data_IF_557941481633
#
_entry.id   IF_557941481633
#
_cell.length_a   1.000
_cell.length_b   1.000
_cell.length_c   1.000
_cell.angle_alpha   90.00
_cell.angle_beta   90.00
_cell.angle_gamma   90.00
#
_symmetry.space_group_name_H-M   'P 1'
#
loop_
_entity.id
_entity.type
_entity.pdbx_description
1 polymer ?
#
# COMPACT_ATOMS: atom_id res chain seq x y z
N UNK A 1 -20.93 -11.74 1.01
CA UNK A 1 -20.00 -11.78 -0.27
C UNK A 1 -19.02 -13.30 -0.54
N UNK A 2 -18.91 -13.58 -1.14
CA UNK A 2 -18.12 -14.68 -1.31
C UNK A 2 -16.59 -14.31 -1.43
N UNK A 3 -15.40 -15.64 -0.75
CA UNK A 3 -14.28 -14.63 -0.34
C UNK A 3 -13.95 -14.20 -2.03
N UNK A 4 -12.40 -13.35 -1.80
CA UNK A 4 -12.19 -12.65 -2.73
C UNK A 4 -10.80 -13.22 -3.31
N UNK A 5 -10.87 -13.54 -4.74
CA UNK A 5 -9.72 -13.98 -5.39
C UNK A 5 -8.59 -13.32 -5.66
N UNK A 6 -8.45 -11.81 -5.49
CA UNK A 6 -7.72 -10.79 -5.50
C UNK A 6 -7.38 -9.86 -4.05
N UNK A 7 -6.28 -9.65 -3.88
CA UNK A 7 -6.03 -8.65 -3.02
C UNK A 7 -4.76 -7.61 -3.14
N UNK A 8 -4.82 -6.56 -3.33
CA UNK A 8 -4.16 -5.57 -3.93
C UNK A 8 -4.12 -4.42 -2.37
N UNK A 9 -2.43 -4.50 -2.19
CA UNK A 9 -2.20 -4.06 -0.93
C UNK A 9 -1.26 -2.44 -1.46
N UNK A 10 -1.68 -1.77 -0.90
CA UNK A 10 -0.69 -0.44 -0.66
C UNK A 10 0.52 -0.68 0.20
N UNK A 11 1.67 0.31 -0.08
CA UNK A 11 2.90 -0.29 0.30
C UNK A 11 3.02 0.51 1.58
N UNK A 12 3.00 2.22 1.48
CA UNK A 12 4.07 2.41 2.57
C UNK A 12 2.72 3.09 3.63
N UNK A 13 3.01 2.90 4.72
CA UNK A 13 1.85 3.01 6.06
C UNK A 13 0.53 1.84 6.11
N UNK A 14 1.18 1.35 5.22
CA UNK A 14 0.04 -0.22 5.47
C UNK A 14 0.57 -1.70 4.87
N UNK A 15 1.70 -1.79 4.44
CA UNK A 15 2.30 -3.18 4.18
C UNK A 15 3.50 -2.83 5.41
N UNK A 16 4.41 -1.35 5.26
CA UNK A 16 5.21 -0.78 6.07
C UNK A 16 5.15 0.22 6.91
N UNK A 17 5.32 0.28 8.17
CA UNK A 17 4.97 1.01 8.68
C UNK A 17 6.07 2.80 8.54
N UNK A 18 6.26 2.86 7.31
CA UNK A 18 6.86 3.93 6.81
C UNK A 18 6.31 4.66 5.71
N UNK A 19 6.37 5.86 5.59
CA UNK A 19 7.10 6.71 4.12
C UNK A 19 7.96 6.57 3.30
N UNK A 20 8.38 5.58 2.19
CA UNK A 20 9.63 5.74 1.37
C UNK A 20 10.36 7.00 0.71
N UNK A 21 9.51 7.60 0.66
CA UNK A 21 9.76 9.45 0.22
C UNK A 21 10.10 10.21 1.38
N UNK A 22 9.09 9.66 2.08
CA UNK A 22 9.51 10.72 3.60
C UNK A 22 11.02 10.56 4.74
N UNK A 23 10.92 9.16 4.22
CA UNK A 23 12.41 8.43 4.64
C UNK A 23 13.38 9.19 4.21
N UNK A 24 13.63 9.25 2.52
CA UNK A 24 14.66 9.94 1.55
C UNK A 24 14.51 11.25 1.87
N UNK A 25 13.84 12.13 2.12
CA UNK A 25 13.63 13.50 2.27
C UNK A 25 14.74 14.19 3.29
N UNK A 26 15.20 13.11 4.73
CA UNK A 26 16.29 13.45 5.34
C UNK A 26 16.52 14.82 5.84
N UNK A 27 17.20 15.47 5.11
CA UNK A 27 18.06 16.96 5.63
C UNK A 27 17.17 17.35 4.89
N UNK A 28 15.94 17.58 4.17
CA UNK A 28 15.25 18.62 3.19
C UNK A 28 13.80 17.79 3.60
N UNK A 29 13.75 17.44 4.87
CA UNK A 29 12.30 16.93 5.18
C UNK A 29 11.38 17.98 5.75
N UNK A 30 11.57 19.39 6.20
CA UNK A 30 10.72 20.65 6.23
C UNK A 30 10.44 20.59 4.81
N UNK A 31 11.37 21.19 3.88
CA UNK A 31 10.51 21.26 2.47
C UNK A 31 9.74 20.27 1.61
N UNK A 32 10.01 19.67 1.80
CA UNK A 32 9.53 18.25 1.22
C UNK A 32 8.40 18.08 1.80
N UNK A 33 8.29 18.53 3.36
CA UNK A 33 6.47 18.66 3.86
C UNK A 33 5.98 19.83 3.31
N UNK A 34 6.49 21.31 3.21
CA UNK A 34 5.85 22.62 3.00
C UNK A 34 5.54 22.22 1.48
N UNK A 35 5.87 21.54 0.77
CA UNK A 35 5.19 20.88 -0.67
C UNK A 35 3.82 20.48 -0.64
N UNK A 36 4.04 19.31 0.48
CA UNK A 36 2.80 18.28 0.93
C UNK A 36 1.84 19.21 1.48
N UNK A 37 2.31 20.19 2.05
CA UNK A 37 0.87 21.14 2.60
C UNK A 37 0.13 21.98 2.06
N UNK A 38 1.11 22.73 0.96
CA UNK A 38 0.84 23.58 -0.33
C UNK A 38 -0.35 22.60 -1.32
N UNK A 39 -0.33 21.37 -1.47
CA UNK A 39 -1.67 21.10 -2.31
C UNK A 39 -2.28 20.13 -1.56
N UNK A 40 -2.42 20.06 0.04
CA UNK A 40 -3.53 19.68 1.03
C UNK A 40 -4.14 20.78 0.78
N UNK A 41 -3.85 21.97 1.08
CA UNK A 41 -4.21 23.32 0.61
C UNK A 41 -5.14 23.99 -0.30
N UNK A 42 -4.59 22.90 -1.69
CA UNK A 42 -5.32 23.19 -3.43
C UNK A 42 -4.24 24.18 -3.83
N UNK A 43 -3.25 24.71 -3.15
CA UNK A 43 -2.70 25.91 -3.83
C UNK A 43 -1.33 25.25 -5.01
N UNK A 44 -1.05 23.96 -4.87
CA UNK A 44 -0.04 23.48 -6.20
C UNK A 44 -1.04 21.88 -6.03
N UNK A 45 -1.04 21.72 -7.80
CA UNK A 45 -1.21 20.25 -7.98
C UNK A 45 -0.35 19.04 -7.73
N UNK A 46 -1.10 18.15 -6.96
CA UNK A 46 -0.46 16.87 -6.46
C UNK A 46 0.83 16.09 -7.42
N UNK A 47 0.15 16.22 -8.71
CA UNK A 47 1.14 15.63 -9.71
C UNK A 47 2.80 16.51 -9.44
N UNK A 48 2.28 17.77 -9.87
CA UNK A 48 3.43 19.02 -9.43
C UNK A 48 4.59 19.28 -8.25
N UNK A 49 3.83 18.42 -7.28
CA UNK A 49 4.74 17.97 -5.88
C UNK A 49 5.25 16.73 -6.46
N UNK A 50 5.00 15.91 -7.19
CA UNK A 50 5.72 14.33 -6.58
C UNK A 50 6.84 14.86 -7.25
N UNK A 51 7.12 15.28 -8.13
CA UNK A 51 8.37 15.61 -9.16
C UNK A 51 8.67 16.63 -8.79
N UNK A 52 8.36 17.55 -7.73
CA UNK A 52 9.71 18.42 -7.23
C UNK A 52 10.32 18.02 -6.06
N UNK A 53 9.29 17.46 -5.26
CA UNK A 53 10.06 16.27 -4.07
C UNK A 53 11.15 15.61 -4.42
N UNK A 54 11.09 14.81 -5.14
CA UNK A 54 12.02 14.01 -6.01
C UNK A 54 13.06 14.97 -6.42
N UNK A 55 13.11 15.97 -6.90
CA UNK A 55 13.92 16.58 -7.78
C UNK A 55 14.74 17.39 -6.40
N UNK A 56 13.78 18.17 -5.33
CA UNK A 56 14.55 18.20 -4.18
C UNK A 56 15.06 17.40 -3.32
N UNK A 57 15.15 15.98 -3.52
CA UNK A 57 15.60 14.93 -2.73
C UNK A 57 16.43 14.61 -3.50
N UNK A 58 16.44 14.73 -4.36
CA UNK A 58 17.96 13.79 -5.61
C UNK A 58 18.14 12.84 -5.23
N UNK A 59 17.28 11.55 -4.96
CA UNK A 59 18.08 10.49 -4.27
C UNK A 59 18.56 9.44 -4.94
N UNK A 60 20.53 9.13 -4.69
CA UNK A 60 20.74 8.31 -5.49
C UNK A 60 20.17 6.73 -5.75
N UNK A 61 20.78 6.11 -6.25
CA UNK A 61 20.46 4.31 -6.25
C UNK A 61 20.31 3.85 -4.95
N UNK A 62 21.63 3.98 -4.04
CA UNK A 62 21.76 3.36 -2.83
C UNK A 62 21.02 3.95 -1.91
N UNK A 63 20.86 5.32 -2.11
CA UNK A 63 19.36 5.68 -0.99
C UNK A 63 18.14 4.96 -1.20
N UNK A 64 17.82 5.04 -2.33
CA UNK A 64 16.37 3.80 -2.57
C UNK A 64 16.36 2.50 -2.56
N UNK A 65 17.73 1.84 -2.72
CA UNK A 65 17.73 0.70 -2.14
C UNK A 65 17.54 0.57 -0.66
N UNK A 66 18.23 1.28 0.36
CA UNK A 66 18.57 1.50 1.72
C UNK A 66 16.98 1.59 2.50
N UNK A 67 15.84 2.16 1.40
CA UNK A 67 14.40 2.22 1.62
C UNK A 67 13.80 0.78 1.66
N UNK A 68 14.35 0.38 0.51
CA UNK A 68 13.77 -1.17 0.40
C UNK A 68 14.20 -1.95 1.76
N UNK A 69 15.52 -2.05 1.68
CA UNK A 69 15.63 -2.35 3.43
C UNK A 69 15.19 -1.81 4.69
N UNK A 70 14.59 -0.63 4.71
CA UNK A 70 14.11 0.01 5.69
C UNK A 70 12.66 -0.34 5.68
N UNK A 71 11.98 -0.80 4.51
CA UNK A 71 10.62 -1.57 4.45
C UNK A 71 10.55 -2.62 5.21
N UNK A 72 11.74 -3.50 4.83
CA UNK A 72 11.34 -5.11 5.40
C UNK A 72 12.14 -4.97 6.80
N UNK A 73 12.62 -3.85 7.11
CA UNK A 73 12.88 -3.87 9.06
C UNK A 73 11.85 -2.93 9.96
N UNK A 74 10.45 -2.55 9.04
CA UNK A 74 9.57 -1.92 9.53
C UNK A 74 7.95 -2.42 8.89
N UNK A 75 8.21 -3.80 8.50
CA UNK A 75 7.03 -4.41 8.14
C UNK A 75 5.82 -4.32 9.63
N UNK A 76 4.32 -4.61 8.98
CA UNK A 76 3.60 -4.19 9.48
C UNK A 76 3.56 -5.54 10.13
N UNK A 77 3.34 -5.73 11.44
CA UNK A 77 2.67 -6.67 12.10
C UNK A 77 2.14 -7.95 11.13
N UNK A 78 2.32 -8.78 11.40
CA UNK A 78 1.30 -10.35 10.43
C UNK A 78 1.53 -9.62 8.98
N UNK A 79 2.21 -8.63 8.28
CA UNK A 79 2.13 -8.59 6.97
C UNK A 79 2.40 -10.04 6.05
N UNK A 80 4.06 -10.32 6.48
CA UNK A 80 4.54 -11.38 5.74
C UNK A 80 3.57 -12.90 6.06
N UNK A 81 3.19 -13.12 6.95
CA UNK A 81 2.30 -13.69 7.41
C UNK A 81 0.91 -14.05 6.15
N UNK A 82 0.56 -12.81 6.69
CA UNK A 82 -0.86 -12.62 6.18
C UNK A 82 -0.71 -12.80 4.38
N UNK A 83 0.42 -12.54 3.99
CA UNK A 83 0.07 -12.34 2.24
C UNK A 83 0.80 -13.95 2.28
N UNK A 84 1.03 -14.73 2.93
CA UNK A 84 1.93 -16.07 2.64
C UNK A 84 0.55 -16.76 2.49
N UNK A 85 -0.69 -16.78 3.86
CA UNK A 85 -1.76 -17.12 4.09
C UNK A 85 -2.52 -16.76 2.56
N UNK A 86 -2.56 -15.75 2.20
CA UNK A 86 -3.94 -15.91 0.99
C UNK A 86 -3.03 -15.87 -0.30
N UNK A 87 -2.04 -16.31 0.18
CA UNK A 87 -1.42 -16.95 -1.30
C UNK A 87 -1.36 -18.84 -1.43
N UNK A 88 -1.61 -18.90 0.17
CA UNK A 88 -1.85 -20.42 0.02
C UNK A 88 -3.22 -20.65 0.00
N UNK A 89 -3.93 -20.02 0.12
CA UNK A 89 -5.64 -20.09 0.16
C UNK A 89 -5.50 -19.91 -1.62
N UNK A 90 -4.88 -19.83 -2.31
CA UNK A 90 -5.33 -19.65 -4.13
C UNK A 90 -5.36 -17.77 -4.13
N UNK A 91 -5.37 -16.95 -3.71
CA UNK A 91 -5.82 -15.42 -3.46
C UNK A 91 -4.46 -15.14 -4.33
N UNK A 92 -4.87 -14.27 -5.31
CA UNK A 92 -3.71 -13.75 -5.82
C UNK A 92 -3.50 -12.22 -4.97
N UNK A 93 -2.04 -12.14 -4.80
CA UNK A 93 -1.85 -10.68 -3.92
C UNK A 93 -0.98 -9.80 -4.86
N UNK A 94 -1.01 -8.83 -5.17
CA UNK A 94 -0.74 -7.80 -5.64
C UNK A 94 -0.04 -6.41 -4.89
N UNK A 95 0.75 -5.48 -5.23
CA UNK A 95 1.21 -4.14 -4.67
C UNK A 95 0.99 -3.41 -5.64
N UNK A 96 0.54 -2.35 -5.35
CA UNK A 96 0.37 -0.85 -5.56
C UNK A 96 0.00 0.14 -5.04
N UNK A 97 1.78 0.84 -5.07
CA UNK A 97 2.39 1.67 -4.75
C UNK A 97 2.54 3.15 -5.44
N UNK A 98 2.51 4.21 -4.36
CA UNK A 98 3.35 5.33 -5.41
C UNK A 98 4.75 5.65 -4.77
N UNK A 99 4.92 4.52 -4.02
CA UNK A 99 6.47 4.75 -4.02
C UNK A 99 7.48 4.41 -5.17
N UNK A 100 8.59 4.32 -4.61
CA UNK A 100 9.93 3.93 -5.66
C UNK A 100 9.84 2.59 -5.86
N UNK A 101 9.86 2.14 -7.18
CA UNK A 101 9.58 0.73 -7.80
C UNK A 101 10.73 -0.17 -7.40
N UNK A 102 12.16 0.45 -7.42
CA UNK A 102 13.18 -0.37 -6.87
C UNK A 102 12.84 -0.83 -5.37
N UNK A 103 12.45 0.03 -4.58
CA UNK A 103 12.17 0.14 -3.01
C UNK A 103 11.24 -0.87 -2.53
N UNK A 104 10.00 -0.79 -3.45
CA UNK A 104 8.78 -1.33 -3.60
C UNK A 104 8.70 -2.98 -4.18
N UNK A 105 10.13 -3.29 -5.12
CA UNK A 105 9.97 -4.81 -5.03
C UNK A 105 11.15 -5.34 -4.41
N UNK A 106 12.05 -4.76 -3.45
CA UNK A 106 12.44 -5.46 -2.20
C UNK A 106 11.64 -5.93 -1.85
N UNK A 107 10.60 -4.95 -1.00
CA UNK A 107 9.43 -5.43 -0.23
C UNK A 107 9.00 -7.00 -0.80
N UNK A 108 8.09 -6.19 -1.80
CA UNK A 108 7.82 -7.80 -2.83
C UNK A 108 8.02 -8.74 -2.77
N UNK A 109 9.53 -9.24 -3.48
CA UNK A 109 10.11 -10.03 -3.33
C UNK A 109 10.79 -11.01 -2.33
N UNK A 110 10.42 -10.17 -1.25
CA UNK A 110 10.62 -10.82 0.36
C UNK A 110 9.63 -11.29 0.75
N UNK A 111 7.86 -10.87 0.25
CA UNK A 111 7.04 -11.29 0.30
C UNK A 111 6.12 -12.38 -0.25
N UNK A 112 7.24 -12.63 -1.19
CA UNK A 112 6.97 -13.42 -2.54
C UNK A 112 5.93 -13.39 -3.22
N UNK A 113 5.75 -11.98 -3.64
CA UNK A 113 4.89 -11.19 -4.40
C UNK A 113 5.80 -11.00 -5.72
N UNK A 114 5.61 -11.87 -6.79
CA UNK A 114 6.46 -11.47 -7.95
C UNK A 114 6.02 -10.08 -8.69
N UNK A 115 7.14 -9.60 -9.45
CA UNK A 115 7.62 -8.51 -9.27
C UNK A 115 6.58 -7.77 -11.01
N UNK A 116 5.61 -8.90 -11.52
CA UNK A 116 5.07 -8.69 -12.48
C UNK A 116 3.28 -8.30 -11.61
N UNK A 117 3.30 -8.84 -10.40
CA UNK A 117 2.00 -7.75 -9.96
C UNK A 117 2.29 -7.06 -8.93
N UNK A 118 3.37 -6.24 -9.29
CA UNK A 118 3.95 -4.81 -8.77
C UNK A 118 3.58 -3.73 -9.80
N UNK A 119 2.68 -2.68 -9.10
CA UNK A 119 3.01 -1.09 -9.32
C UNK A 119 3.38 -0.34 -8.49
N UNK A 120 4.40 0.57 -9.15
CA UNK A 120 5.12 1.49 -8.15
C UNK A 120 5.85 2.09 -9.32
N UNK A 121 6.42 3.63 -8.80
CA UNK A 121 6.85 4.44 -9.85
C UNK A 121 8.18 4.43 -10.39
N UNK A 122 8.75 4.57 -11.91
CA UNK A 122 10.06 4.30 -11.68
C UNK A 122 10.74 5.64 -11.36
N UNK A 123 12.06 5.09 -11.21
CA UNK A 123 13.15 6.07 -11.12
C UNK A 123 14.28 5.55 -11.39
N UNK A 124 14.51 7.02 -12.30
CA UNK A 124 15.85 6.59 -13.24
C UNK A 124 17.44 7.24 -12.09
N UNK A 125 18.58 6.56 -12.90
CA UNK A 125 19.95 7.31 -12.48
C UNK A 125 20.79 7.14 -13.51
N UNK A 126 21.90 8.00 -13.35
CA UNK A 126 22.91 8.08 -14.37
C UNK A 126 23.72 6.68 -14.13
N UNK A 127 24.89 6.70 -14.78
CA UNK A 127 25.19 5.75 -14.17
C UNK A 127 26.40 5.82 -12.89
N UNK A 128 26.61 6.99 -12.70
CA UNK A 128 26.98 7.04 -11.12
C UNK A 128 26.41 6.60 -10.02
N UNK A 129 25.18 6.83 -10.44
CA UNK A 129 24.26 6.49 -9.25
C UNK A 129 23.76 7.94 -8.99
N UNK A 130 23.68 8.77 -9.72
CA UNK A 130 22.99 9.71 -9.24
C UNK A 130 21.65 10.30 -9.51
N UNK A 131 20.78 10.89 -8.92
CA UNK A 131 19.16 11.06 -9.66
C UNK A 131 19.54 11.40 -10.72
N UNK A 132 18.45 10.78 -11.62
CA UNK A 132 18.52 11.34 -13.43
C UNK A 132 16.82 11.43 -13.61
N UNK A 133 16.11 11.35 -12.74
CA UNK A 133 14.63 11.79 -12.81
C UNK A 133 13.47 10.04 -12.82
N UNK A 134 12.53 10.57 -12.72
CA UNK A 134 11.45 9.41 -12.43
C UNK A 134 10.39 9.25 -13.98
N UNK A 135 9.50 7.89 -13.75
CA UNK A 135 8.28 8.33 -14.86
C UNK A 135 7.39 9.14 -14.78
N UNK A 136 7.76 10.15 -15.53
CA UNK A 136 6.21 11.18 -15.23
C UNK A 136 5.30 11.24 -15.71
N UNK A 137 5.12 9.95 -16.73
CA UNK A 137 4.01 9.61 -17.32
C UNK A 137 3.46 8.49 -16.38
N UNK A 138 3.59 8.16 -15.26
CA UNK A 138 3.19 7.14 -14.72
C UNK A 138 2.12 7.55 -13.60
N UNK A 139 0.70 6.99 -14.04
CA UNK A 139 -0.59 7.69 -13.39
C UNK A 139 0.10 7.05 -11.94
N UNK A 140 0.93 6.31 -11.36
CA UNK A 140 1.24 6.08 -9.96
C UNK A 140 1.67 7.63 -9.32
N UNK A 141 2.07 8.41 -10.17
CA UNK A 141 2.75 9.76 -9.46
C UNK A 141 1.85 11.24 -9.38
N UNK A 142 0.54 10.66 -9.19
CA UNK A 142 -0.48 11.54 -9.38
C UNK A 142 -1.80 10.65 -8.67
N UNK A 143 -2.88 11.76 -8.47
CA UNK A 143 -4.14 11.43 -8.27
C UNK A 143 -5.03 10.53 -9.13
N UNK A 144 -6.21 9.86 -8.64
CA UNK A 144 -6.59 8.88 -9.81
C UNK A 144 -5.78 7.63 -10.35
N UNK A 145 -4.55 7.88 -10.13
CA UNK A 145 -3.43 6.74 -10.56
C UNK A 145 -3.85 5.65 -10.53
N UNK A 146 -4.00 5.23 -8.91
CA UNK A 146 -4.08 3.96 -8.47
C UNK A 146 -5.37 3.41 -9.29
N UNK A 147 -6.56 4.11 -9.56
CA UNK A 147 -7.74 3.77 -10.05
C UNK A 147 -7.03 3.16 -11.28
N UNK A 148 -6.49 4.06 -11.86
CA UNK A 148 -6.54 4.03 -13.82
C UNK A 148 -5.39 2.57 -13.52
N UNK A 149 -4.43 2.14 -12.59
CA UNK A 149 -3.38 1.08 -12.76
C UNK A 149 -4.84 0.22 -12.47
N UNK A 150 -5.76 -0.23 -11.65
CA UNK A 150 -7.08 -1.23 -11.37
C UNK A 150 -7.59 -1.02 -12.68
N UNK A 151 -7.79 -0.39 -13.25
CA UNK A 151 -8.64 -0.13 -14.66
C UNK A 151 -7.60 -1.13 -15.83
N UNK A 152 -6.54 -0.36 -15.67
CA UNK A 152 -5.75 -1.54 -16.96
C UNK A 152 -5.53 -2.86 -16.42
N UNK A 153 -4.98 -3.29 -15.07
CA UNK A 153 -5.35 -4.51 -14.70
C UNK A 153 -6.71 -5.32 -14.52
N UNK A 154 -7.36 -4.72 -14.86
CA UNK A 154 -8.99 -5.42 -14.76
C UNK A 154 -8.94 -6.46 -15.40
N UNK A 155 -8.32 -6.97 -16.99
CA UNK A 155 -8.32 -7.86 -17.43
C UNK A 155 -7.70 -9.20 -17.27
N UNK A 156 -7.10 -8.74 -16.15
CA UNK A 156 -6.08 -10.32 -15.62
C UNK A 156 -6.57 -9.94 -14.15
N UNK A 157 -7.37 -9.27 -13.74
CA UNK A 157 -7.55 -9.62 -11.90
C UNK A 157 -8.27 -10.41 -12.04
N UNK A 158 -8.26 -11.49 -10.75
CA UNK A 158 -9.27 -12.61 -10.73
C UNK A 158 -10.19 -11.91 -9.78
N UNK A 159 -11.33 -11.81 -9.63
CA UNK A 159 -12.70 -11.52 -8.79
C UNK A 159 -13.53 -12.25 -7.99
N UNK A 160 -13.75 -11.57 -6.91
CA UNK A 160 -14.29 -10.24 -6.70
C UNK A 160 -12.43 -9.90 -6.01
N UNK A 161 -12.22 -8.71 -5.78
CA UNK A 161 -11.23 -7.69 -5.59
C UNK A 161 -11.07 -7.27 -4.28
N UNK A 162 -10.24 -7.07 -3.58
CA UNK A 162 -10.35 -5.90 -1.99
C UNK A 162 -9.37 -5.41 -2.59
N UNK A 163 -9.32 -3.91 -2.34
CA UNK A 163 -7.97 -3.04 -1.82
C UNK A 163 -8.09 -2.74 -0.41
N UNK A 164 -6.84 -2.73 -0.33
CA UNK A 164 -6.56 -2.56 1.47
C UNK A 164 -5.42 -1.50 1.13
N UNK A 165 -5.52 -0.71 1.64
CA UNK A 165 -4.19 1.17 1.88
C UNK A 165 -5.50 1.78 3.07
N UNK A 166 -4.23 3.01 3.26
CA UNK A 166 -4.63 4.01 4.36
C UNK A 166 -5.05 5.25 3.18
N UNK A 167 -4.74 5.25 2.41
CA UNK A 167 -4.29 6.95 1.71
C UNK A 167 -5.73 7.17 0.79
N UNK A 168 -6.03 8.53 0.69
CA UNK A 168 -6.96 8.63 -0.70
C UNK A 168 -7.20 8.53 -2.14
N UNK A 169 -5.75 8.00 -2.60
CA UNK A 169 -5.47 7.07 -3.84
C UNK A 169 -5.84 6.18 -3.99
N UNK A 170 -5.80 5.00 -2.42
CA UNK A 170 -6.48 4.15 -2.41
C UNK A 170 -7.94 4.17 -2.67
N UNK A 171 -8.60 4.75 -1.47
CA UNK A 171 -10.05 5.00 -1.48
C UNK A 171 -10.29 5.43 -2.88
N UNK A 172 -9.88 5.59 -3.61
CA UNK A 172 -10.02 6.23 -5.16
C UNK A 172 -9.73 5.31 -5.88
N UNK A 173 -9.94 4.29 -5.73
CA UNK A 173 -9.57 2.78 -6.51
C UNK A 173 -11.14 1.96 -6.27
N UNK A 174 -12.06 2.80 -5.33
CA UNK A 174 -13.18 1.90 -5.36
C UNK A 174 -14.27 1.61 -5.92
N UNK A 175 -14.17 2.50 -7.19
CA UNK A 175 -15.12 2.07 -8.31
C UNK A 175 -14.49 0.62 -9.58
N UNK A 176 -13.09 0.27 -8.97
CA UNK A 176 -12.44 -0.80 -9.74
C UNK A 176 -12.21 -1.61 -8.89
N UNK A 177 -12.80 -1.91 -7.71
CA UNK A 177 -12.37 -3.15 -6.87
C UNK A 177 -14.45 -3.82 -6.32
N UNK A 178 -14.27 -4.61 -5.60
CA UNK A 178 -14.86 -5.31 -5.12
C UNK A 178 -15.73 -4.90 -3.95
N UNK A 179 -14.36 -4.90 -2.97
CA UNK A 179 -14.38 -3.72 -1.77
C UNK A 179 -12.75 -2.96 -0.83
N UNK A 180 -13.62 -2.16 -0.25
CA UNK A 180 -12.19 -1.37 0.02
C UNK A 180 -12.17 -1.29 1.32
N UNK A 181 -10.84 -1.80 1.82
CA UNK A 181 -10.25 -1.70 3.12
C UNK A 181 -9.39 -0.68 3.63
N UNK A 182 -10.23 0.44 4.68
CA UNK A 182 -9.14 1.01 4.90
C UNK A 182 -8.42 0.55 6.43
N UNK A 183 -7.07 0.92 6.04
CA UNK A 183 -5.94 0.15 7.02
C UNK A 183 -5.56 1.50 7.70
N UNK A 184 -6.15 1.35 8.97
CA UNK A 184 -5.86 2.95 9.98
C UNK A 184 -4.79 2.27 11.33
N UNK A 185 -4.05 1.22 11.12
CA UNK A 185 -3.21 0.74 12.14
C UNK A 185 -1.75 1.52 12.47
N UNK A 186 -1.60 2.28 10.93
CA UNK A 186 -0.23 2.91 11.16
C UNK A 186 -0.35 3.89 11.34
N UNK A 187 -1.57 5.18 10.07
CA UNK A 187 -1.90 6.28 10.06
C UNK A 187 -3.29 6.26 9.95
N UNK A 188 -3.90 6.96 10.46
CA UNK A 188 -5.82 7.43 10.69
C UNK A 188 -5.38 8.64 9.64
N UNK A 189 -6.80 8.51 8.59
CA UNK A 189 -7.13 9.21 8.02
C UNK A 189 -7.99 9.29 7.94
N UNK A 190 -9.04 10.00 8.40
CA UNK A 190 -10.66 10.50 8.47
C UNK A 190 -11.53 10.20 7.38
N UNK A 191 -10.76 10.90 6.25
CA UNK A 191 -11.83 10.87 4.48
C UNK A 191 -11.62 9.31 4.62
N UNK A 192 -10.44 8.64 4.48
CA UNK A 192 -10.81 7.14 4.16
C UNK A 192 -11.16 6.46 4.42
N UNK A 193 -11.17 6.47 6.03
CA UNK A 193 -11.98 5.68 7.65
C UNK A 193 -13.53 5.72 6.89
N UNK A 194 -13.51 7.21 6.62
CA UNK A 194 -15.36 7.38 6.40
C UNK A 194 -15.64 6.71 5.20
N UNK A 195 -15.21 6.44 3.96
CA UNK A 195 -15.26 6.24 2.59
C UNK A 195 -14.98 4.70 2.46
N UNK A 196 -14.64 3.43 3.06
CA UNK A 196 -13.66 2.52 3.32
C UNK A 196 -15.44 1.57 3.45
N UNK A 197 -15.07 0.72 2.86
CA UNK A 197 -16.51 -0.61 2.94
C UNK A 197 -15.99 -0.78 4.62
N UNK A 198 -14.74 -1.16 4.95
CA UNK A 198 -14.47 -2.06 6.49
C UNK A 198 -13.18 -1.20 6.58
N UNK A 199 -13.18 -0.88 8.12
CA UNK A 199 -11.91 -0.32 8.79
C UNK A 199 -11.36 -1.27 9.46
N UNK A 200 -9.76 -1.19 9.39
CA UNK A 200 -9.18 -2.33 10.56
C UNK A 200 -8.48 -1.03 11.03
N UNK A 201 -8.40 -1.17 12.68
CA UNK A 201 -7.68 -0.17 13.52
C UNK A 201 -6.61 -0.81 14.31
N UNK A 202 -6.62 -2.52 14.10
CA UNK A 202 -5.30 -2.95 14.66
C UNK A 202 -4.25 -2.37 13.85
N UNK A 203 -2.92 -2.54 14.44
CA UNK A 203 -1.14 -2.20 14.16
C UNK A 203 -1.25 -3.55 13.65
N UNK A 204 -1.71 -4.71 13.26
CA UNK A 204 -1.93 -6.13 12.53
C UNK A 204 -2.51 -5.86 11.26
N UNK A 205 -1.65 -6.39 10.50
CA UNK A 205 -2.40 -6.61 9.21
C UNK A 205 -3.28 -8.23 9.37
N UNK A 206 -3.23 -9.23 10.54
CA UNK A 206 -4.37 -10.34 10.47
C UNK A 206 -5.61 -10.41 10.70
N UNK A 207 -6.65 -9.05 10.70
CA UNK A 207 -7.55 -8.97 10.16
C UNK A 207 -8.05 -8.98 8.88
N UNK A 208 -7.07 -8.62 7.84
CA UNK A 208 -7.22 -8.68 6.52
C UNK A 208 -7.58 -10.18 5.77
N UNK A 209 -7.14 -11.21 6.77
CA UNK A 209 -7.49 -12.45 6.34
C UNK A 209 -8.74 -13.26 6.07
N UNK A 210 -9.58 -12.88 7.63
CA UNK A 210 -10.76 -13.27 7.76
C UNK A 210 -12.01 -12.38 6.66
N UNK A 211 -11.19 -10.78 6.49
CA UNK A 211 -12.29 -10.28 5.48
C UNK A 211 -11.77 -10.98 4.15
N UNK A 212 -10.62 -11.36 3.79
CA UNK A 212 -10.45 -11.91 2.27
C UNK A 212 -11.44 -12.89 2.36
N UNK A 213 -11.09 -13.81 2.94
CA UNK A 213 -12.40 -14.86 2.84
C UNK A 213 -14.11 -15.27 3.41
N UNK A 214 -14.40 -14.05 3.60
CA UNK A 214 -15.73 -13.55 3.56
C UNK A 214 -16.27 -14.25 5.06
N UNK A 215 -15.34 -14.59 6.31
CA UNK A 215 -15.46 -15.38 7.13
C UNK A 215 -15.07 -16.74 7.06
N UNK A 216 -14.91 -17.44 5.47
CA UNK A 216 -14.48 -19.47 5.92
C UNK A 216 -13.47 -19.25 6.51
N UNK A 217 -13.53 -20.36 7.18
CA UNK A 217 -11.91 -21.08 7.70
C UNK A 217 -10.63 -21.12 6.43
N UNK A 218 -9.84 -21.11 7.03
CA UNK A 218 -8.53 -21.27 5.74
C UNK A 218 -8.62 -22.62 5.73
N UNK A 219 -8.29 -22.93 4.75
CA UNK A 219 -8.27 -24.81 4.03
C UNK A 219 -6.49 -24.94 4.96
N UNK A 220 -5.62 -24.52 4.71
CA UNK A 220 -4.05 -24.21 4.79
C UNK A 220 -4.21 -24.38 6.77
N UNK A 221 -3.40 -25.40 7.61
CA UNK A 221 -3.92 -26.13 9.01
C UNK A 221 -2.56 -24.33 9.63
N UNK A 222 -1.52 -24.17 8.81
CA UNK A 222 -1.12 -22.93 9.38
C UNK A 222 -1.28 -21.33 9.35
N UNK A 223 -2.19 -21.36 8.83
CA UNK A 223 -3.13 -19.74 8.43
C UNK A 223 -4.14 -19.53 9.59
N UNK A 224 -4.86 -20.84 10.04
CA UNK A 224 -6.07 -20.90 11.26
C UNK A 224 -5.59 -19.73 12.31
N UNK A 225 -4.66 -20.19 12.74
CA UNK A 225 -3.89 -19.43 14.05
C UNK A 225 -4.11 -17.69 13.86
N UNK A 226 -3.79 -17.62 12.56
CA UNK A 226 -3.74 -16.21 11.71
C UNK A 226 -4.72 -15.54 11.67
N UNK A 227 -6.11 -16.53 10.92
CA UNK A 227 -7.26 -16.33 10.74
C UNK A 227 -8.27 -15.50 12.18
N UNK A 228 -7.90 -16.82 13.51
CA UNK A 228 -8.82 -16.71 14.57
C UNK A 228 -8.13 -14.62 15.45
N UNK A 229 -7.04 -14.77 15.14
CA UNK A 229 -6.07 -13.93 15.83
C UNK A 229 -6.66 -12.78 14.97
N UNK A 230 -7.06 -12.48 13.77
CA UNK A 230 -7.25 -11.49 12.62
C UNK A 230 -8.95 -11.25 13.26
N UNK A 231 -9.85 -12.09 13.18
CA UNK A 231 -10.99 -12.59 13.33
C UNK A 231 -11.27 -11.88 14.77
N UNK A 232 -10.81 -12.17 15.99
CA UNK A 232 -10.81 -11.33 17.09
C UNK A 232 -10.75 -10.01 17.20
N UNK A 233 -9.74 -9.30 16.43
CA UNK A 233 -9.02 -8.09 16.83
C UNK A 233 -10.65 -7.34 16.11
N UNK A 234 -10.85 -7.81 14.80
CA UNK A 234 -12.29 -7.15 14.10
C UNK A 234 -13.23 -6.70 14.69
N UNK A 235 -13.79 -8.29 15.86
CA UNK A 235 -14.86 -8.55 16.99
C UNK A 235 -14.59 -7.00 18.21
N UNK A 236 -13.24 -7.24 18.56
CA UNK A 236 -12.78 -6.00 19.11
C UNK A 236 -13.54 -4.40 18.97
N UNK A 237 -12.83 -4.33 17.61
CA UNK A 237 -12.97 -2.88 16.87
C UNK A 237 -14.24 -2.78 17.09
N UNK A 238 -14.99 -3.57 16.79
CA UNK A 238 -17.01 -3.61 16.74
C UNK A 238 -17.38 -3.22 18.13
N UNK A 239 -16.63 -3.81 19.01
CA UNK A 239 -17.61 -2.92 20.53
C UNK A 239 -17.20 -1.79 21.28
N UNK A 240 -15.87 -1.10 20.11
CA UNK A 240 -14.84 0.22 21.12
C UNK A 240 -16.04 1.30 20.08
N UNK A 241 -16.36 1.10 19.03
CA UNK A 241 -17.47 2.14 18.47
C UNK A 241 -18.71 2.89 19.05
N UNK A 242 -19.17 3.93 19.67
CA UNK A 242 -20.40 4.63 20.36
C UNK A 242 -20.42 4.66 19.00
N UNK A 243 -22.29 4.22 19.60
CA UNK A 243 -23.20 4.54 18.78
C UNK A 243 -23.99 5.95 18.67
#
# INVERSE_FOLDING_TARGET
MPPVRCVIFDCDSTLTRIEGIDFLAGPVREESQRLTEQAMRGLVRLEDIYGRRLALIAPTRDQVAAVGERYLAELVPDAGAVVAALQGEGIQVRILSGGLLPAVLTLARALGVPDWLVGAVNIFFNADGSYAGFDSASPLARSGGKLEMVERWRPALPRPVMMVGDGATDLETRPGVDRMVAFAGVVVRPAVVAGADTVITSTSLAPVLPLALDHELPRAPGARALYEQGAARLAAQSTERPS
#
